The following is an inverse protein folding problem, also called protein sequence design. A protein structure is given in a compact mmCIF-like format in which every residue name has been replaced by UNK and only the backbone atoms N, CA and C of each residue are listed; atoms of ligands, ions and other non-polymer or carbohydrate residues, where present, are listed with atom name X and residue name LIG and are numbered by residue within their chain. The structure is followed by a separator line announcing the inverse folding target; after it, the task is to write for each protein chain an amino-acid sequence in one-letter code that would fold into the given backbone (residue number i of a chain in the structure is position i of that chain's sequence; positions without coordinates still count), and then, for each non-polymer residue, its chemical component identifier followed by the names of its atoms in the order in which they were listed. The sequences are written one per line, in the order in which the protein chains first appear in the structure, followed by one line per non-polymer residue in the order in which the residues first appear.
data_IF_278055329158
#
_entry.id   IF_278055329158
#
_cell.length_a   1.000
_cell.length_b   1.000
_cell.length_c   1.000
_cell.angle_alpha   90.00
_cell.angle_beta   90.00
_cell.angle_gamma   90.00
#
_symmetry.space_group_name_H-M   'P 1'
#
loop_
_entity.id
_entity.type
_entity.pdbx_description
1 polymer ?
#
# COMPACT_ATOMS: atom_id res chain seq x y z
N UNK A 1 3.99 1.35 -15.93
CA UNK A 1 4.14 0.10 -15.45
C UNK A 1 2.78 -0.90 -15.56
N UNK A 2 3.04 -1.96 -15.86
CA UNK A 2 2.11 -3.06 -16.41
C UNK A 2 1.56 -3.89 -15.24
N UNK A 3 0.29 -4.26 -14.91
CA UNK A 3 -0.30 -5.33 -13.66
C UNK A 3 0.37 -6.04 -13.18
N UNK A 4 1.22 -7.03 -14.75
CA UNK A 4 2.31 -7.89 -14.31
C UNK A 4 3.36 -7.64 -13.34
N UNK A 5 4.08 -6.42 -14.16
CA UNK A 5 5.33 -6.17 -13.48
C UNK A 5 4.77 -5.73 -12.17
N UNK A 6 3.79 -4.67 -11.68
CA UNK A 6 3.81 -4.75 -10.35
C UNK A 6 3.43 -5.73 -9.28
N UNK A 7 2.88 -7.02 -9.85
CA UNK A 7 2.07 -7.98 -9.02
C UNK A 7 3.39 -8.77 -8.84
N UNK A 8 4.27 -9.35 -10.10
CA UNK A 8 5.70 -10.04 -10.03
C UNK A 8 7.03 -9.02 -8.88
N UNK A 9 6.65 -8.09 -8.34
CA UNK A 9 7.48 -6.94 -7.55
C UNK A 9 6.90 -6.81 -6.09
N UNK A 10 5.45 -6.93 -6.37
CA UNK A 10 5.15 -7.05 -4.57
C UNK A 10 4.85 -8.54 -4.41
N UNK A 11 5.02 -9.55 -5.30
CA UNK A 11 5.25 -10.92 -5.20
C UNK A 11 6.71 -11.35 -4.21
N UNK A 12 7.35 -10.76 -5.00
CA UNK A 12 8.66 -10.54 -3.91
C UNK A 12 8.74 -9.87 -2.55
N UNK A 13 8.03 -8.82 -2.10
CA UNK A 13 7.64 -8.90 -1.03
C UNK A 13 6.67 -9.71 0.35
N UNK A 14 6.34 -10.28 -0.53
CA UNK A 14 5.50 -11.75 0.28
C UNK A 14 5.71 -13.02 0.04
N UNK A 15 6.85 -13.54 -0.98
CA UNK A 15 7.15 -14.78 -0.77
C UNK A 15 8.85 -14.87 0.37
N UNK A 16 9.32 -14.06 0.61
CA UNK A 16 9.69 -14.02 2.22
C UNK A 16 11.51 -14.80 1.47
N UNK A 17 11.24 -14.80 0.23
CA UNK A 17 12.93 -15.70 -0.46
C UNK A 17 13.10 -14.77 -1.84
N UNK A 18 12.49 -13.33 -1.57
CA UNK A 18 13.21 -12.37 -2.46
C UNK A 18 14.42 -11.54 -2.14
N UNK A 19 14.91 -10.66 -3.21
CA UNK A 19 15.97 -9.89 -2.64
C UNK A 19 16.02 -8.98 -1.23
N UNK A 20 14.21 -8.62 -1.13
CA UNK A 20 14.19 -7.77 -0.16
C UNK A 20 14.05 -8.71 1.34
N UNK A 21 14.85 -8.15 2.24
CA UNK A 21 14.48 -8.60 3.86
C UNK A 21 13.34 -8.44 4.50
N UNK A 22 12.72 -9.56 4.81
CA UNK A 22 11.09 -9.23 5.76
C UNK A 22 11.52 -8.53 6.53
N UNK A 23 12.40 -7.76 7.43
CA UNK A 23 12.39 -6.78 8.10
C UNK A 23 12.17 -5.72 7.62
N UNK A 24 12.90 -5.59 6.17
CA UNK A 24 12.87 -4.08 5.76
C UNK A 24 11.19 -3.68 5.01
N UNK A 25 10.03 -5.24 4.50
CA UNK A 25 9.34 -4.91 4.59
C UNK A 25 8.26 -4.79 5.64
N UNK A 26 8.49 -5.04 6.49
CA UNK A 26 8.24 -4.67 7.94
C UNK A 26 8.20 -3.34 8.53
N UNK A 27 9.00 -2.68 8.16
CA UNK A 27 9.98 -1.89 8.59
C UNK A 27 8.79 -0.47 7.31
N UNK A 28 9.01 -0.82 6.37
CA UNK A 28 8.21 -0.38 5.18
C UNK A 28 6.55 -0.16 5.44
N UNK A 29 6.37 -1.10 6.43
CA UNK A 29 4.96 -1.18 6.62
C UNK A 29 4.41 -0.09 8.27
N UNK A 30 5.60 -0.02 8.64
CA UNK A 30 5.35 0.92 10.30
C UNK A 30 4.92 2.01 9.73
N UNK A 31 3.97 3.15 10.43
CA UNK A 31 3.32 4.30 10.62
C UNK A 31 4.71 4.87 10.73
N UNK A 32 4.92 6.18 9.61
CA UNK A 32 5.93 6.63 9.97
C UNK A 32 4.48 7.90 10.11
N UNK A 33 5.01 8.18 11.74
CA UNK A 33 3.63 9.56 11.73
C UNK A 33 4.61 10.53 11.69
N UNK A 34 4.55 11.74 10.36
CA UNK A 34 4.92 12.66 10.14
C UNK A 34 5.27 13.53 11.81
N UNK A 35 6.80 13.73 11.47
CA UNK A 35 6.70 14.87 12.35
C UNK A 35 5.61 16.14 13.08
N UNK A 36 5.14 16.30 13.75
CA UNK A 36 4.04 17.15 14.15
C UNK A 36 3.85 18.07 12.82
N UNK A 37 3.11 18.45 11.95
CA UNK A 37 3.25 19.66 11.09
C UNK A 37 1.78 19.71 11.33
N UNK A 38 1.00 20.89 11.75
CA UNK A 38 0.28 22.31 11.22
C UNK A 38 -0.78 21.72 10.37
N UNK A 39 -2.13 21.77 10.97
CA UNK A 39 -3.24 22.17 10.12
C UNK A 39 -2.98 22.92 8.77
N UNK A 40 -2.73 22.85 7.43
CA UNK A 40 -2.73 23.12 5.81
C UNK A 40 -4.60 23.15 5.94
N UNK A 41 -4.68 24.41 5.30
CA UNK A 41 -5.69 24.91 4.93
C UNK A 41 -6.23 23.19 3.12
N UNK A 42 -7.31 22.92 4.05
CA UNK A 42 -7.84 21.59 3.04
C UNK A 42 -8.90 22.80 1.91
N UNK A 43 -7.76 22.02 0.81
CA UNK A 43 -7.97 22.91 -0.77
C UNK A 43 -9.04 21.62 -1.35
N UNK A 44 -10.25 22.07 -1.67
CA UNK A 44 -11.12 20.90 -2.77
C UNK A 44 -10.30 20.71 -3.88
N UNK A 45 -9.23 19.68 -3.54
CA UNK A 45 -9.46 18.63 -5.31
C UNK A 45 -10.32 17.28 -4.75
N UNK A 46 -11.64 17.41 -5.06
CA UNK A 46 -12.31 16.29 -5.25
C UNK A 46 -11.98 14.98 -6.09
N UNK A 47 -10.80 14.69 -6.20
CA UNK A 47 -10.71 13.01 -7.32
C UNK A 47 -10.70 12.74 -6.04
N UNK A 48 -11.81 11.39 -5.60
CA UNK A 48 -11.79 10.65 -5.16
C UNK A 48 -10.47 9.42 -5.36
N UNK A 49 -8.98 9.91 -5.16
CA UNK A 49 -7.87 8.51 -4.92
C UNK A 49 -8.52 7.67 -4.05
N UNK A 50 -8.61 6.30 -4.26
CA UNK A 50 -9.55 5.33 -3.54
C UNK A 50 -8.80 5.09 -2.64
N UNK A 51 -7.35 5.41 -2.50
CA UNK A 51 -6.82 5.23 -1.32
C UNK A 51 -6.55 6.30 -0.50
N UNK A 52 -6.64 7.74 -0.64
CA UNK A 52 -6.63 8.98 0.40
C UNK A 52 -7.43 9.14 1.18
N UNK A 53 -8.36 7.40 1.53
CA UNK A 53 -9.16 7.67 2.70
C UNK A 53 -8.72 7.88 3.89
N UNK A 54 -9.75 8.07 4.84
CA UNK A 54 -9.26 8.43 6.81
C UNK A 54 -8.51 7.60 7.15
N UNK A 55 -8.33 6.33 6.70
CA UNK A 55 -8.00 5.13 7.00
C UNK A 55 -6.24 4.57 6.55
N UNK A 56 -6.06 5.58 5.62
CA UNK A 56 -4.63 5.12 4.98
C UNK A 56 -2.94 5.54 6.20
N UNK A 57 -2.60 4.47 6.48
CA UNK A 57 -1.09 4.95 7.17
C UNK A 57 0.15 4.77 6.07
N UNK A 58 1.07 5.93 6.17
CA UNK A 58 2.08 5.55 5.30
C UNK A 58 3.43 5.07 5.64
N UNK A 59 4.22 4.86 5.06
CA UNK A 59 5.73 4.43 5.78
C UNK A 59 6.58 3.92 4.63
N UNK A 60 7.83 4.50 5.08
CA UNK A 60 8.88 4.69 3.88
C UNK A 60 8.49 4.65 2.65
N UNK A 61 7.63 5.86 2.06
CA UNK A 61 6.95 5.76 0.87
C UNK A 61 5.76 4.90 0.06
N UNK A 62 5.48 3.67 0.86
CA UNK A 62 4.45 3.01 0.65
C UNK A 62 2.75 3.39 1.54
N UNK A 63 2.12 2.98 1.04
CA UNK A 63 0.43 3.46 1.89
C UNK A 63 0.74 2.04 2.65
N UNK A 64 -0.16 2.09 3.96
CA UNK A 64 -0.55 1.13 4.56
C UNK A 64 -1.68 0.84 5.20
N UNK A 65 -3.08 -0.37 4.84
CA UNK A 65 -3.89 -0.35 5.59
C UNK A 65 -4.12 -1.21 6.16
N UNK A 66 -4.61 -1.39 7.37
CA UNK A 66 -5.47 -2.44 8.08
C UNK A 66 -6.16 -3.20 7.60
N UNK A 67 -5.87 -4.76 7.59
CA UNK A 67 -6.90 -5.76 6.98
C UNK A 67 -6.80 -6.74 7.69
N UNK A 68 -8.33 -7.31 7.64
CA UNK A 68 -8.36 -7.99 8.84
C UNK A 68 -8.36 -9.78 7.80
N UNK A 69 -8.07 -10.32 8.01
CA UNK A 69 -8.02 -11.84 7.59
C UNK A 69 -9.27 -12.61 7.93
N UNK A 70 -9.28 -13.81 7.64
CA UNK A 70 -10.38 -14.73 7.66
C UNK A 70 -10.12 -15.50 9.14
N UNK A 71 -8.98 -15.13 9.78
CA UNK A 71 -8.81 -15.58 11.03
C UNK A 71 -8.69 -14.81 12.07
N UNK A 72 -9.22 -13.54 12.05
CA UNK A 72 -9.35 -12.39 12.95
C UNK A 72 -8.67 -11.81 13.02
N UNK A 73 -7.47 -12.12 12.62
CA UNK A 73 -6.32 -11.09 12.83
C UNK A 73 -6.77 -9.81 12.02
N UNK A 74 -5.98 -8.34 12.76
CA UNK A 74 -5.68 -7.32 11.33
C UNK A 74 -4.50 -7.66 11.58
N UNK A 75 -4.02 -7.58 9.77
CA UNK A 75 -3.11 -6.90 9.11
C UNK A 75 -2.48 -5.67 8.70
N UNK A 76 -1.61 -5.23 8.26
CA UNK A 76 -1.23 -4.18 7.66
C UNK A 76 -1.12 -4.63 6.31
N UNK A 77 -1.46 -4.17 5.01
CA UNK A 77 -1.02 -4.28 3.61
C UNK A 77 0.38 -3.05 3.39
N UNK A 78 1.33 -3.29 2.66
CA UNK A 78 1.76 -2.87 1.64
C UNK A 78 1.37 -2.15 0.32
N UNK A 79 1.89 -1.46 -0.24
CA UNK A 79 1.20 -0.56 -1.61
C UNK A 79 1.35 0.98 -1.87
N UNK A 80 0.93 1.18 -2.87
CA UNK A 80 0.50 2.11 -3.77
C UNK A 80 -0.57 2.38 -4.59
N UNK A 81 -1.31 3.53 -4.67
CA UNK A 81 -2.43 4.18 -5.34
C UNK A 81 -1.75 4.94 -6.28
N UNK A 82 -1.64 4.75 -8.14
CA UNK A 82 -1.02 5.53 -8.85
C UNK A 82 -2.36 6.33 -9.86
N UNK A 83 -1.80 7.65 -10.08
CA UNK A 83 -3.05 8.36 -10.34
C UNK A 83 -3.18 8.28 -12.03
N UNK A 84 -4.57 7.53 -12.28
CA UNK A 84 -4.84 7.48 -13.53
C UNK A 84 -5.88 5.86 -13.09
N UNK A 85 -5.68 5.30 -12.22
CA UNK A 85 -6.63 4.35 -11.57
C UNK A 85 -6.04 2.84 -11.04
N UNK A 86 -4.67 2.83 -11.38
CA UNK A 86 -3.91 1.93 -10.91
C UNK A 86 -3.51 1.78 -9.50
N UNK A 87 -3.75 0.11 -8.83
CA UNK A 87 -3.40 0.30 -7.38
C UNK A 87 -2.77 -1.23 -7.43
N UNK A 88 -1.46 -1.35 -6.76
CA UNK A 88 -1.05 -2.23 -5.99
C UNK A 88 -1.00 -2.70 -4.40
N UNK A 89 -1.24 -3.67 -4.56
CA UNK A 89 -1.52 -3.78 -2.75
C UNK A 89 -0.51 -5.61 -2.68
N UNK A 90 0.04 -5.40 -1.07
CA UNK A 90 0.15 -7.09 -0.76
C UNK A 90 0.04 -6.93 0.87
N UNK A 91 -0.27 -7.89 0.78
CA UNK A 91 -0.56 -8.75 2.14
C UNK A 91 0.36 -9.75 2.62
N UNK A 92 1.69 -9.89 3.19
CA UNK A 92 3.11 -10.46 3.24
C UNK A 92 2.03 -12.13 4.12
N UNK A 93 1.26 -11.49 5.15
CA UNK A 93 0.66 -12.59 6.13
C UNK A 93 -0.54 -13.89 5.66
N UNK A 94 -1.05 -13.15 4.65
CA UNK A 94 -2.06 -13.75 3.83
C UNK A 94 -1.11 -14.69 2.39
N UNK A 95 -0.09 -14.33 2.17
CA UNK A 95 0.65 -14.54 1.25
C UNK A 95 0.04 -14.24 -0.34
N UNK A 96 -0.66 -12.91 -0.48
CA UNK A 96 -1.26 -12.15 -1.24
C UNK A 96 -0.63 -10.91 -1.83
N UNK A 97 -0.54 -10.82 -3.31
CA UNK A 97 -0.11 -9.49 -3.88
C UNK A 97 -1.36 -9.58 -5.30
N UNK A 98 -1.61 -7.97 -4.75
CA UNK A 98 -2.77 -7.72 -6.39
C UNK A 98 -2.26 -6.24 -7.16
N UNK A 99 -2.17 -6.26 -7.95
CA UNK A 99 -2.15 -5.26 -9.33
C UNK A 99 -2.73 -4.83 -10.25
N UNK A 100 -3.63 -4.05 -10.43
CA UNK A 100 -4.93 -3.28 -10.93
C UNK A 100 -4.07 -2.25 -11.99
N UNK A 101 -4.56 -2.31 -13.07
CA UNK A 101 -3.82 -1.44 -13.96
C UNK A 101 -5.01 -0.86 -14.94
N UNK A 102 -5.90 -0.11 -14.92
CA UNK A 102 -6.46 0.83 -15.62
C UNK A 102 -6.32 1.58 -16.40
N UNK A 103 -6.39 1.41 -17.71
CA UNK A 103 -6.06 2.10 -19.64
C UNK A 103 -7.29 3.16 -20.02
N UNK A 104 -8.42 3.54 -18.86
CA UNK A 104 -9.69 3.59 -19.14
C UNK A 104 -9.89 4.58 -18.16
N UNK A 105 -9.86 5.70 -18.10
CA UNK A 105 -10.83 7.04 -17.05
C UNK A 105 -12.07 7.43 -17.20
#
# INVERSE_FOLDING_TARGET
ASAQGLATLFDSLVSGGGPLESRIVDLAREVQHPPTTVSGPSSSSDTKQAMLSDGASFGLGFQSHSVTLADGRTVRSIGHSGYGGSIVIAVPEANLSIAIVINKL
#
